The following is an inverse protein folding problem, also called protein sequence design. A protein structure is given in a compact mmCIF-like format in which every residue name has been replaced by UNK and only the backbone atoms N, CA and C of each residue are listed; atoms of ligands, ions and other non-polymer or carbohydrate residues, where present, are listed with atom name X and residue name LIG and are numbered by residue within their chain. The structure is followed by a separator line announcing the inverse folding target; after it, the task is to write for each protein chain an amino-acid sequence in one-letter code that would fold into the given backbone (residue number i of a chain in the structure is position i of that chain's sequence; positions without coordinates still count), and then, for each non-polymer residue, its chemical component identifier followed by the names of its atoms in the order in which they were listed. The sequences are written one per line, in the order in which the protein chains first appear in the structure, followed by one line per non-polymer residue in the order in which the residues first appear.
data_IF_561957432208
#
_entry.id   IF_561957432208
#
_cell.length_a   1.000
_cell.length_b   1.000
_cell.length_c   1.000
_cell.angle_alpha   90.00
_cell.angle_beta   90.00
_cell.angle_gamma   90.00
#
_symmetry.space_group_name_H-M   'P 1'
#
loop_
_entity.id
_entity.type
_entity.pdbx_description
1 polymer ?
#
# COMPACT_ATOMS: atom_id res chain seq x y z
N UNK A 1 28.19 24.54 2.59
CA UNK A 1 28.75 23.26 2.22
C UNK A 1 28.08 22.18 1.95
N UNK A 2 27.53 21.91 0.45
CA UNK A 2 26.84 20.89 0.25
C UNK A 2 28.45 19.79 -0.26
N UNK A 3 28.58 18.93 0.03
CA UNK A 3 29.03 17.56 -0.35
C UNK A 3 28.26 16.83 -1.27
N UNK A 4 28.59 17.49 -2.43
CA UNK A 4 28.23 16.60 -4.13
C UNK A 4 29.31 15.31 -3.29
N UNK A 5 28.43 14.06 -2.95
CA UNK A 5 29.01 12.74 -2.88
C UNK A 5 29.71 12.45 -4.51
N UNK A 6 30.84 12.78 -5.27
CA UNK A 6 31.58 12.58 -6.55
C UNK A 6 30.72 10.69 -6.64
N UNK A 7 30.17 10.36 -7.42
CA UNK A 7 29.81 8.84 -7.67
C UNK A 7 30.82 8.42 -8.01
N UNK A 8 31.22 6.91 -7.66
CA UNK A 8 32.37 6.80 -7.78
C UNK A 8 31.93 5.92 -9.25
N UNK A 9 32.82 5.57 -10.18
CA UNK A 9 32.87 4.84 -11.80
C UNK A 9 32.36 3.44 -10.92
N UNK A 10 31.05 3.03 -11.49
CA UNK A 10 30.62 1.82 -11.50
C UNK A 10 31.81 0.67 -12.08
N UNK A 11 32.57 -0.30 -10.89
CA UNK A 11 32.84 -1.03 -11.36
C UNK A 11 32.69 -2.83 -11.20
N UNK A 12 33.57 -3.94 -11.57
CA UNK A 12 33.35 -4.75 -11.10
C UNK A 12 33.29 -5.04 -9.23
N UNK A 13 34.44 -4.42 -8.96
CA UNK A 13 34.69 -4.47 -7.51
C UNK A 13 33.24 -3.87 -6.19
N UNK A 14 33.10 -2.15 -7.13
CA UNK A 14 31.81 -1.62 -6.39
C UNK A 14 30.58 -1.71 -6.85
N UNK A 15 30.37 -3.00 -7.89
CA UNK A 15 29.20 -3.24 -8.66
C UNK A 15 27.64 -3.22 -7.15
N UNK A 16 28.68 -4.30 -6.79
CA UNK A 16 26.98 -4.91 -5.44
C UNK A 16 26.98 -3.79 -4.40
N UNK A 17 27.84 -2.78 -4.31
CA UNK A 17 27.64 -1.87 -3.03
C UNK A 17 27.02 -0.94 -3.32
N UNK A 18 27.42 -0.04 -4.80
CA UNK A 18 26.88 0.98 -5.75
C UNK A 18 25.43 1.17 -5.93
N UNK A 19 25.34 -0.35 -6.80
CA UNK A 19 24.10 -0.87 -7.25
C UNK A 19 22.92 -1.64 -6.37
N UNK A 20 21.81 -0.81 -5.48
CA UNK A 20 21.14 -1.02 -4.79
C UNK A 20 20.22 -2.03 -5.18
N UNK A 21 19.86 -2.05 -6.23
CA UNK A 21 19.01 -2.49 -6.82
C UNK A 21 18.45 -3.80 -7.78
N UNK A 22 20.01 -4.02 -7.41
CA UNK A 22 20.40 -5.52 -8.39
C UNK A 22 19.72 -6.50 -8.23
N UNK A 23 18.65 -6.74 -6.83
CA UNK A 23 17.10 -7.54 -7.07
C UNK A 23 16.07 -6.44 -6.46
N UNK A 24 15.39 -6.74 -7.55
CA UNK A 24 14.38 -5.86 -7.53
C UNK A 24 12.95 -6.73 -7.09
N UNK A 25 12.37 -6.32 -6.13
CA UNK A 25 11.44 -7.16 -5.63
C UNK A 25 9.77 -6.49 -5.72
N UNK A 26 9.15 -7.00 -6.78
CA UNK A 26 7.70 -5.97 -6.44
C UNK A 26 6.71 -6.72 -5.69
N UNK A 27 5.85 -5.91 -4.79
CA UNK A 27 4.71 -6.84 -4.05
C UNK A 27 3.90 -6.01 -4.71
N UNK A 28 2.28 -6.40 -5.29
CA UNK A 28 1.24 -6.14 -5.84
C UNK A 28 0.32 -6.36 -4.60
N UNK A 29 -0.49 -5.29 -3.77
CA UNK A 29 -1.72 -5.64 -3.08
C UNK A 29 -2.77 -4.52 -4.22
N UNK A 30 -3.96 -5.46 -3.40
CA UNK A 30 -5.36 -5.19 -4.32
C UNK A 30 -6.00 -3.79 -3.96
N UNK A 31 -5.46 -3.62 -2.28
CA UNK A 31 -6.07 -2.54 -1.85
C UNK A 31 -4.98 -1.40 -1.47
N UNK A 32 -5.01 -0.73 -0.53
CA UNK A 32 -4.04 0.47 0.01
C UNK A 32 -3.99 0.22 1.44
N UNK A 33 -5.10 -0.65 1.96
CA UNK A 33 -4.90 -0.96 3.45
C UNK A 33 -3.69 -2.01 3.45
N UNK A 34 -4.12 -3.08 2.55
CA UNK A 34 -2.92 -4.38 2.43
C UNK A 34 -1.17 -3.82 2.64
N UNK A 35 -0.91 -2.79 2.17
CA UNK A 35 0.25 -2.18 2.53
C UNK A 35 0.53 -2.05 3.60
N UNK A 36 -0.26 -1.87 4.91
CA UNK A 36 0.36 -2.37 6.45
C UNK A 36 0.52 -3.54 6.63
N UNK A 37 -0.32 -4.50 6.60
CA UNK A 37 0.18 -5.82 6.36
C UNK A 37 1.33 -6.21 6.18
N UNK A 38 1.80 -5.71 4.36
CA UNK A 38 2.82 -6.07 3.84
C UNK A 38 4.11 -5.27 5.00
N UNK A 39 4.09 -4.12 5.38
CA UNK A 39 5.14 -3.69 6.20
C UNK A 39 5.32 -4.27 7.39
N UNK A 40 4.45 -4.34 8.17
CA UNK A 40 4.16 -5.32 9.44
C UNK A 40 5.22 -6.64 8.93
N UNK A 41 4.85 -7.42 8.15
CA UNK A 41 5.48 -8.54 7.75
C UNK A 41 6.91 -8.07 7.60
N UNK A 42 7.35 -7.40 6.29
CA UNK A 42 8.79 -6.95 6.10
C UNK A 42 10.08 -6.51 7.49
N UNK A 43 9.03 -5.98 8.11
CA UNK A 43 9.76 -5.56 9.05
C UNK A 43 10.04 -6.19 10.40
N UNK A 44 9.33 -7.55 10.47
CA UNK A 44 9.53 -8.34 11.36
C UNK A 44 10.68 -9.28 10.46
N UNK A 45 10.64 -9.55 9.47
CA UNK A 45 11.51 -10.68 8.49
C UNK A 45 12.81 -9.92 8.50
N UNK A 46 12.85 -8.84 8.12
CA UNK A 46 14.58 -7.48 7.94
C UNK A 46 14.22 -6.58 8.79
N UNK A 47 15.30 -6.14 9.09
CA UNK A 47 15.65 -4.98 9.46
C UNK A 47 15.74 -3.72 8.13
N UNK A 48 15.03 -2.95 7.94
CA UNK A 48 14.97 -2.08 6.79
C UNK A 48 16.36 -1.30 6.52
N UNK A 49 17.06 -1.44 5.48
CA UNK A 49 18.36 -0.44 6.03
C UNK A 49 17.71 1.27 5.45
N UNK A 50 16.47 1.00 4.51
CA UNK A 50 15.75 2.21 3.98
C UNK A 50 14.38 1.96 3.68
N UNK A 51 13.61 2.93 4.36
CA UNK A 51 12.23 3.13 3.97
C UNK A 51 11.80 4.33 3.54
N UNK A 52 11.16 4.62 2.25
CA UNK A 52 10.65 5.51 1.70
C UNK A 52 9.80 5.49 1.13
N UNK A 53 8.49 6.66 1.48
CA UNK A 53 7.29 6.67 0.70
C UNK A 53 7.30 7.54 -0.46
N UNK A 54 7.30 6.98 -1.72
CA UNK A 54 7.05 8.31 -2.78
C UNK A 54 5.59 8.40 -2.85
N UNK A 55 5.11 9.57 -2.63
CA UNK A 55 3.50 10.61 -2.90
C UNK A 55 3.08 11.54 -4.18
N UNK A 56 2.55 11.47 -3.79
CA UNK A 56 2.11 12.35 -5.00
C UNK A 56 1.20 13.92 -3.84
N UNK A 57 1.53 14.93 -4.51
CA UNK A 57 0.94 16.32 -3.76
C UNK A 57 -0.61 16.00 -3.51
N UNK A 58 -1.24 16.38 -2.32
CA UNK A 58 -2.57 16.34 -2.36
C UNK A 58 -2.89 14.77 -2.21
N UNK A 59 -2.14 13.89 -1.78
CA UNK A 59 -2.40 12.54 -1.59
C UNK A 59 -2.78 12.72 0.41
N UNK A 60 -3.78 11.70 0.62
CA UNK A 60 -4.05 12.11 2.20
C UNK A 60 -3.16 12.35 3.47
N UNK A 61 -2.94 13.06 3.81
CA UNK A 61 -2.20 13.66 5.34
C UNK A 61 -2.00 12.27 6.05
N UNK A 62 -3.41 11.67 6.53
CA UNK A 62 -3.63 10.41 7.58
C UNK A 62 -2.54 9.35 7.56
N UNK A 63 -2.09 9.11 6.25
CA UNK A 63 -1.33 7.63 5.84
C UNK A 63 0.42 8.24 6.59
N UNK A 64 0.54 9.64 6.16
CA UNK A 64 2.07 10.53 6.39
C UNK A 64 2.36 10.56 7.84
N UNK A 65 1.41 10.44 8.84
CA UNK A 65 1.62 10.32 10.12
C UNK A 65 1.94 8.92 10.60
N UNK A 66 1.05 7.91 10.15
CA UNK A 66 1.48 6.60 10.40
C UNK A 66 2.99 6.21 9.90
N UNK A 67 3.12 6.40 8.18
CA UNK A 67 4.19 6.25 7.73
C UNK A 67 5.72 7.10 8.64
N UNK A 68 5.64 8.14 9.12
CA UNK A 68 6.38 9.12 9.78
C UNK A 68 7.23 8.36 11.28
N UNK A 69 5.92 8.14 11.56
CA UNK A 69 6.17 6.93 13.16
C UNK A 69 6.83 5.54 12.53
N UNK A 70 6.28 4.93 11.77
CA UNK A 70 7.09 3.75 11.00
C UNK A 70 8.55 4.00 10.62
N UNK A 71 9.29 5.57 10.56
CA UNK A 71 10.60 5.74 9.76
C UNK A 71 10.63 5.65 8.43
N UNK A 72 9.60 5.91 8.21
CA UNK A 72 9.47 6.52 6.25
C UNK A 72 10.00 7.83 5.96
N UNK A 73 11.18 7.55 5.16
CA UNK A 73 11.27 8.93 4.35
C UNK A 73 10.27 9.46 3.44
N UNK A 74 9.80 10.33 3.70
CA UNK A 74 8.30 10.87 2.70
C UNK A 74 8.95 11.32 1.78
N UNK A 75 8.54 11.54 -0.17
CA UNK A 75 9.17 12.07 -0.75
C UNK A 75 8.01 12.25 -1.83
N UNK A 76 8.15 13.87 -1.83
CA UNK A 76 7.02 14.27 -3.12
C UNK A 76 7.60 13.67 -4.41
N UNK A 77 6.67 13.25 -5.52
CA UNK A 77 7.37 12.76 -7.01
C UNK A 77 6.33 13.72 -7.38
N UNK A 78 7.12 14.77 -8.08
CA UNK A 78 6.29 15.67 -8.99
C UNK A 78 5.41 14.93 -10.48
N UNK A 79 5.57 13.99 -10.85
CA UNK A 79 4.95 12.96 -11.75
C UNK A 79 4.12 11.99 -11.25
N UNK A 80 3.86 12.41 -10.15
CA UNK A 80 2.30 11.66 -8.98
C UNK A 80 3.06 9.95 -8.90
N UNK A 81 3.86 9.50 -9.35
CA UNK A 81 4.58 8.02 -8.58
C UNK A 81 4.42 8.07 -7.36
N UNK A 82 4.04 7.05 -7.10
CA UNK A 82 3.90 6.11 -5.46
C UNK A 82 4.00 4.78 -5.19
N UNK A 83 5.16 4.74 -4.15
CA UNK A 83 5.25 3.09 -4.07
C UNK A 83 6.40 3.60 -2.71
N UNK A 84 5.56 2.35 -1.77
CA UNK A 84 6.44 2.17 -0.85
C UNK A 84 7.94 1.53 -1.30
N UNK A 85 9.30 2.11 -0.56
CA UNK A 85 10.70 1.45 -0.79
C UNK A 85 11.05 0.74 0.55
N UNK A 86 11.55 -0.36 0.18
CA UNK A 86 12.50 -0.85 1.04
C UNK A 86 13.55 -1.53 0.53
N UNK A 87 15.24 -0.66 1.34
CA UNK A 87 16.13 -1.22 0.84
C UNK A 87 16.43 -2.99 2.02
N UNK A 88 16.92 -3.57 1.67
CA UNK A 88 17.04 -4.91 2.84
C UNK A 88 17.88 -5.34 2.45
N UNK A 89 19.13 -5.96 3.45
CA UNK A 89 19.77 -6.85 2.98
C UNK A 89 19.84 -7.89 2.84
N UNK A 90 20.21 -8.98 1.83
CA UNK A 90 19.93 -10.26 1.91
C UNK A 90 21.52 -11.28 2.00
N UNK A 91 21.38 -12.20 0.82
CA UNK A 91 22.48 -12.66 0.69
C UNK A 91 22.36 -13.76 -0.28
N UNK A 92 23.16 -13.34 -1.28
CA UNK A 92 23.33 -14.37 -2.58
C UNK A 92 24.08 -15.08 -3.00
N UNK A 93 24.03 -16.37 -2.96
CA UNK A 93 24.98 -17.75 -3.39
C UNK A 93 26.59 -17.33 -2.01
N UNK A 94 25.84 -16.37 -0.98
CA UNK A 94 27.02 -16.59 0.23
C UNK A 94 27.21 -14.92 -0.15
N UNK A 95 27.19 -14.41 -0.71
CA UNK A 95 27.99 -12.75 -0.90
C UNK A 95 26.89 -12.02 -0.48
N UNK A 96 26.83 -11.06 0.34
CA UNK A 96 26.30 -9.95 1.36
C UNK A 96 25.80 -9.11 -0.26
N UNK A 97 24.17 -8.65 -0.43
CA UNK A 97 23.77 -7.92 -1.92
C UNK A 97 22.72 -7.56 -0.62
N UNK A 98 22.56 -6.62 -1.77
CA UNK A 98 20.74 -5.61 -0.95
C UNK A 98 20.20 -5.56 -2.28
N UNK A 99 18.66 -5.69 -1.54
CA UNK A 99 17.82 -5.56 -2.58
C UNK A 99 16.90 -4.74 -2.40
N UNK A 100 16.14 -4.30 -3.65
CA UNK A 100 15.16 -3.04 -3.20
C UNK A 100 13.48 -3.58 -3.15
N UNK A 101 12.70 -3.87 -2.20
CA UNK A 101 11.60 -3.85 -2.31
C UNK A 101 10.66 -3.07 -2.56
N UNK A 102 9.75 -2.91 -3.45
CA UNK A 102 8.67 -2.18 -3.69
C UNK A 102 7.41 -2.29 -3.49
N UNK A 103 6.59 -2.09 -2.78
CA UNK A 103 5.13 -2.24 -2.43
C UNK A 103 4.10 -1.22 -3.58
N UNK A 104 3.34 -1.67 -3.88
CA UNK A 104 2.47 -0.68 -4.79
C UNK A 104 1.01 -1.62 -4.76
N UNK A 105 0.11 -0.90 -5.08
CA UNK A 105 -1.00 -1.51 -5.16
C UNK A 105 -1.34 -1.87 -6.96
N UNK A 106 -2.40 -3.24 -8.00
CA UNK A 106 -2.08 -3.17 -9.02
C UNK A 106 -2.49 -1.88 -9.63
N UNK A 107 -3.26 -0.80 -9.32
CA UNK A 107 -3.68 0.25 -10.10
C UNK A 107 -2.35 1.61 -10.37
N UNK A 108 -1.38 1.52 -9.01
CA UNK A 108 -0.32 2.35 -9.09
C UNK A 108 1.30 1.65 -10.37
N UNK A 109 0.74 0.19 -9.46
CA UNK A 109 1.95 -0.49 -10.51
C UNK A 109 1.60 -0.24 -12.36
N UNK A 110 0.28 -0.69 -12.40
CA UNK A 110 -0.28 -0.34 -13.99
C UNK A 110 0.26 1.17 -14.22
N UNK A 111 -0.34 2.09 -13.84
CA UNK A 111 -0.07 3.49 -14.62
C UNK A 111 1.79 3.72 -14.31
N UNK A 112 2.26 2.93 -13.24
CA UNK A 112 4.04 3.29 -13.16
C UNK A 112 4.99 2.83 -14.57
N UNK A 113 4.18 1.77 -14.87
CA UNK A 113 4.62 0.64 -16.20
C UNK A 113 4.26 1.64 -17.07
N UNK A 114 3.18 1.95 -17.80
CA UNK A 114 2.92 2.69 -18.82
C UNK A 114 3.33 4.28 -18.75
N UNK A 115 4.00 4.83 -17.42
CA UNK A 115 4.53 6.02 -17.68
C UNK A 115 6.36 5.51 -17.85
N UNK A 116 6.27 4.75 -17.65
CA UNK A 116 7.90 4.59 -17.49
C UNK A 116 7.98 3.83 -18.82
N UNK A 117 7.48 2.89 -19.73
CA UNK A 117 7.55 2.86 -21.40
C UNK A 117 6.95 4.25 -22.02
N UNK A 118 6.54 5.16 -21.74
CA UNK A 118 6.67 6.50 -22.36
C UNK A 118 7.52 6.92 -22.46
N UNK A 119 7.72 7.54 -20.98
CA UNK A 119 9.16 8.32 -20.62
C UNK A 119 10.14 7.97 -21.26
N UNK A 120 10.57 6.89 -21.36
CA UNK A 120 12.04 5.62 -21.47
C UNK A 120 12.11 5.62 -22.59
N UNK A 121 13.88 6.02 -23.54
CA UNK A 121 14.49 6.23 -23.12
C UNK A 121 14.84 7.69 -22.39
N UNK A 122 14.02 8.11 -23.38
CA UNK A 122 14.39 9.88 -23.67
C UNK A 122 13.29 10.56 -22.98
N UNK A 123 13.92 11.47 -22.07
CA UNK A 123 12.54 12.09 -21.16
C UNK A 123 11.64 12.87 -21.83
N UNK A 124 11.00 12.36 -21.68
CA UNK A 124 8.84 12.60 -22.71
C UNK A 124 9.36 14.33 -22.32
N UNK A 125 9.67 15.31 -23.39
CA UNK A 125 9.56 16.44 -23.78
C UNK A 125 8.17 17.20 -23.70
N UNK A 126 7.44 16.15 -25.01
CA UNK A 126 5.84 16.99 -24.61
C UNK A 126 4.89 16.67 -23.77
N UNK A 127 4.37 18.20 -23.57
CA UNK A 127 3.63 18.06 -22.10
C UNK A 127 2.41 17.78 -22.71
N UNK A 128 1.81 17.94 -23.43
CA UNK A 128 0.48 16.88 -23.85
C UNK A 128 0.43 15.60 -23.11
N UNK A 129 1.54 14.66 -24.14
CA UNK A 129 1.67 13.16 -23.06
C UNK A 129 1.90 13.44 -21.56
N UNK A 130 2.64 14.30 -21.28
CA UNK A 130 2.85 14.45 -19.46
C UNK A 130 1.68 14.54 -19.02
N UNK A 131 0.51 15.27 -19.92
CA UNK A 131 -0.86 15.99 -19.44
C UNK A 131 -1.59 14.74 -19.03
N UNK A 132 -1.67 13.88 -20.27
CA UNK A 132 -2.22 12.69 -20.15
C UNK A 132 -1.97 11.77 -19.23
N UNK A 133 -1.10 11.54 -19.30
CA UNK A 133 0.26 10.49 -17.59
C UNK A 133 -0.26 11.02 -16.72
N UNK A 134 -0.53 12.20 -16.26
CA UNK A 134 -0.75 12.71 -15.30
C UNK A 134 -2.82 12.80 -15.01
N UNK A 135 -3.25 12.53 -16.11
CA UNK A 135 -4.75 12.14 -15.88
C UNK A 135 -4.82 10.74 -15.67
N UNK A 136 -4.50 9.69 -16.29
CA UNK A 136 -4.28 8.39 -16.06
C UNK A 136 -3.76 7.77 -14.83
N UNK A 137 -3.10 8.64 -14.35
CA UNK A 137 -1.88 8.76 -12.61
C UNK A 137 -3.02 8.74 -11.57
N UNK A 138 -4.15 10.31 -11.75
CA UNK A 138 -5.71 10.87 -11.25
C UNK A 138 -6.49 9.34 -11.31
N UNK A 139 -7.13 9.15 -12.09
CA UNK A 139 -7.83 7.71 -12.73
C UNK A 139 -7.36 6.92 -11.87
N UNK A 140 -5.85 5.95 -11.85
CA UNK A 140 -5.68 4.95 -11.15
C UNK A 140 -5.52 5.16 -9.22
N UNK A 141 -5.32 6.63 -9.38
CA UNK A 141 -5.54 6.94 -7.79
C UNK A 141 -7.43 6.76 -7.30
N UNK A 142 -8.08 6.98 -8.06
CA UNK A 142 -9.50 7.04 -7.93
C UNK A 142 -10.15 5.45 -8.08
N UNK A 143 -9.57 4.57 -8.97
CA UNK A 143 -9.82 3.49 -8.79
C UNK A 143 -9.58 2.38 -7.48
N UNK A 144 -8.65 3.21 -7.22
CA UNK A 144 -7.63 2.24 -5.71
C UNK A 144 -8.69 2.84 -4.53
N UNK A 145 -8.74 4.24 -4.55
CA UNK A 145 -10.00 4.69 -3.75
C UNK A 145 -11.18 3.94 -3.46
N UNK A 146 -11.71 3.95 -4.77
CA UNK A 146 -13.36 3.18 -5.03
C UNK A 146 -13.36 1.81 -4.22
N UNK A 147 -12.61 1.25 -4.61
CA UNK A 147 -11.61 0.20 -4.30
C UNK A 147 -12.06 -0.16 -3.22
N UNK A 148 -10.72 0.42 -2.34
CA UNK A 148 -10.57 0.36 -0.61
C UNK A 148 -12.26 1.20 -0.05
N UNK A 149 -12.75 2.08 -0.77
CA UNK A 149 -14.12 2.34 -0.17
C UNK A 149 -14.99 0.78 -0.29
N UNK A 150 -15.24 0.18 -1.37
CA UNK A 150 -16.06 -1.19 -1.59
C UNK A 150 -15.95 -2.12 -0.95
N UNK A 151 -14.72 -2.05 -0.83
CA UNK A 151 -14.28 -3.05 0.60
C UNK A 151 -14.65 -2.60 1.81
N UNK A 152 -14.54 -1.74 2.22
CA UNK A 152 -15.11 -0.91 3.60
C UNK A 152 -16.72 -1.44 3.69
N UNK A 153 -17.13 -1.17 2.87
CA UNK A 153 -18.74 -1.15 2.69
C UNK A 153 -19.27 -2.35 2.94
N UNK A 154 -18.33 -3.20 1.59
CA UNK A 154 -18.25 -4.92 2.60
C UNK A 154 -18.25 -5.75 3.89
N UNK A 155 -17.34 -4.91 4.54
CA UNK A 155 -17.06 -6.01 5.23
C UNK A 155 -17.92 -5.23 6.49
N UNK A 156 -18.70 -3.61 6.13
CA UNK A 156 -19.54 -3.24 7.25
C UNK A 156 -21.36 -3.72 7.38
N UNK A 157 -21.34 -3.90 5.88
CA UNK A 157 -22.72 -5.15 5.59
C UNK A 157 -22.77 -6.55 6.08
N UNK A 158 -21.48 -6.68 6.35
CA UNK A 158 -21.09 -8.38 6.75
C UNK A 158 -21.25 -8.23 8.05
N UNK A 159 -20.73 -7.10 8.91
CA UNK A 159 -20.83 -6.84 10.34
C UNK A 159 -22.44 -6.87 11.04
N UNK A 160 -23.14 -5.91 10.39
CA UNK A 160 -24.22 -5.48 10.22
C UNK A 160 -25.16 -7.25 9.75
N UNK A 161 -24.58 -7.95 8.97
CA UNK A 161 -25.96 -9.28 8.93
C UNK A 161 -25.60 -10.15 10.25
N UNK A 162 -24.00 -9.77 10.63
CA UNK A 162 -23.84 -11.13 11.84
C UNK A 162 -24.39 -10.20 13.04
N UNK A 163 -24.34 -8.95 13.44
CA UNK A 163 -25.08 -8.41 14.45
C UNK A 163 -26.60 -8.60 14.41
N UNK A 164 -27.14 -8.55 13.13
CA UNK A 164 -28.82 -8.86 13.06
C UNK A 164 -28.92 -10.34 13.25
N UNK A 165 -28.30 -11.00 12.81
CA UNK A 165 -28.40 -12.50 13.08
C UNK A 165 -27.74 -12.98 14.55
N UNK A 166 -27.34 -12.39 15.60
CA UNK A 166 -27.25 -12.54 16.82
C UNK A 166 -28.10 -12.02 17.68
N UNK A 167 -28.72 -11.26 17.31
CA UNK A 167 -29.52 -10.66 17.76
C UNK A 167 -31.03 -11.06 17.07
N UNK A 168 -31.16 -11.65 16.32
CA UNK A 168 -32.56 -12.73 16.33
C UNK A 168 -32.21 -13.93 16.85
N UNK A 169 -31.61 -14.00 16.87
CA UNK A 169 -31.03 -15.74 17.97
C UNK A 169 -31.45 -15.54 19.34
N UNK A 170 -30.76 -14.44 19.56
CA UNK A 170 -31.06 -13.85 21.24
C UNK A 170 -32.25 -13.69 21.36
N UNK A 171 -33.09 -12.73 20.61
CA UNK A 171 -34.57 -12.78 20.43
C UNK A 171 -35.23 -14.19 20.45
N UNK A 172 -34.81 -14.92 19.74
CA UNK A 172 -35.83 -16.57 19.74
C UNK A 172 -35.30 -17.30 21.10
N UNK A 173 -34.23 -17.05 21.56
CA UNK A 173 -33.44 -17.79 22.88
C UNK A 173 -34.90 -16.88 24.37
N UNK A 174 -34.79 -15.89 24.46
CA UNK A 174 -35.39 -15.36 24.83
C UNK A 174 -37.06 -15.28 25.34
N UNK A 175 -37.54 -15.78 23.81
CA UNK A 175 -38.85 -15.71 23.60
C UNK A 175 -38.87 -17.38 24.35
N UNK A 176 -38.29 -18.46 24.03
CA UNK A 176 -37.97 -19.74 24.60
C UNK A 176 -38.13 -19.76 25.71
N UNK A 177 -37.40 -18.97 26.37
CA UNK A 177 -37.31 -19.04 27.74
C UNK A 177 -38.37 -18.24 28.77
N UNK A 178 -38.76 -17.23 28.53
CA UNK A 178 -40.57 -17.09 28.64
C UNK A 178 -41.12 -17.59 28.30
N UNK A 179 -41.32 -18.79 27.03
CA UNK A 179 -42.58 -19.88 27.59
C UNK A 179 -42.23 -20.99 28.49
N UNK A 180 -40.91 -21.52 28.62
CA UNK A 180 -40.43 -22.25 29.43
C UNK A 180 -40.89 -21.98 30.71
N UNK A 181 -40.90 -20.70 31.13
CA UNK A 181 -41.27 -19.95 32.61
C UNK A 181 -42.20 -19.80 33.19
N UNK A 182 -43.51 -20.11 31.84
CA UNK A 182 -45.04 -20.24 31.82
C UNK A 182 -45.25 -18.96 32.08
N UNK A 183 -44.72 -17.71 31.67
CA UNK A 183 -44.99 -16.03 31.38
C UNK A 183 -45.83 -16.10 29.91
N UNK A 184 -47.49 -16.39 30.14
CA UNK A 184 -48.42 -16.15 28.55
C UNK A 184 -48.05 -14.63 28.68
N UNK A 185 -47.77 -14.73 27.49
CA UNK A 185 -47.81 -12.82 26.97
C UNK A 185 -49.27 -11.94 27.47
N UNK A 186 -48.72 -11.29 28.50
CA UNK A 186 -49.84 -10.63 29.15
C UNK A 186 -49.75 -9.17 28.00
N UNK A 187 -50.78 -9.51 27.48
CA UNK A 187 -51.96 -8.33 26.74
C UNK A 187 -51.97 -8.14 25.32
N UNK A 188 -52.98 -9.38 24.96
CA UNK A 188 -54.00 -8.25 23.81
C UNK A 188 -54.05 -6.79 24.22
N UNK A 189 -53.34 -5.91 23.13
CA UNK A 189 -54.31 -4.62 22.89
C UNK A 189 -53.41 -3.93 21.53
#
# INVERSE_FOLDING_TARGET
MLHSKSVSRINLENFEVEVTDLVGVRILTLLKAEKQLIHHGLVQAWEPLEKICNYKRGDPLDAFVFLKKQGFSLREHPDGYRAWHYLIEGSLGGRKCTAEVQVRTVFEDAWSEIDHKLRYPDALKDDTVKGYLMMMNRLAGAADSIASLVWKLKQTTMEQRQDDSEFRERHSQIEAQLQTLGVDAVHNF
#
